data_IF_581579296252
#
_entry.id   IF_581579296252
#
_cell.length_a   1.000
_cell.length_b   1.000
_cell.length_c   1.000
_cell.angle_alpha   90.00
_cell.angle_beta   90.00
_cell.angle_gamma   90.00
#
_symmetry.space_group_name_H-M   'P 1'
#
loop_
_entity.id
_entity.type
_entity.pdbx_description
1 polymer ?
#
# COMPACT_ATOMS: atom_id res chain seq x y z
N UNK A 1 1.14 -13.54 -6.08
CA UNK A 1 0.27 -14.85 -5.19
C UNK A 1 -0.62 -13.24 -4.70
N UNK A 2 -2.28 -13.53 -5.09
CA UNK A 2 -2.92 -12.63 -4.40
C UNK A 2 -3.29 -12.99 -3.10
N UNK A 3 -3.34 -11.62 -2.36
CA UNK A 3 -3.11 -11.78 -0.74
C UNK A 3 -4.84 -11.25 -0.34
N UNK A 4 -5.54 -10.69 -1.35
CA UNK A 4 -7.05 -10.26 -0.87
C UNK A 4 -7.72 -10.63 -2.35
N UNK A 5 -9.09 -10.50 -2.22
CA UNK A 5 -10.15 -10.38 -3.41
C UNK A 5 -10.10 -9.43 -4.56
N UNK A 6 -10.01 -9.26 -5.69
CA UNK A 6 -9.91 -8.21 -6.38
C UNK A 6 -10.80 -6.75 -5.83
N UNK A 7 -10.48 -5.84 -5.47
CA UNK A 7 -11.79 -4.60 -5.26
C UNK A 7 -12.14 -4.02 -6.29
N UNK A 8 -12.80 -4.70 -7.36
CA UNK A 8 -13.58 -4.08 -8.50
C UNK A 8 -15.12 -4.44 -8.13
N UNK A 9 -16.03 -3.40 -8.84
CA UNK A 9 -17.24 -2.67 -8.57
C UNK A 9 -17.72 -2.49 -7.36
N UNK A 10 -18.81 -3.52 -6.72
CA UNK A 10 -19.01 -3.32 -5.55
C UNK A 10 -18.15 -3.17 -4.27
N UNK A 11 -16.82 -3.85 -4.48
CA UNK A 11 -15.48 -3.65 -3.34
C UNK A 11 -14.70 -2.81 -4.00
N UNK A 12 -15.04 -1.83 -4.73
CA UNK A 12 -14.12 -0.77 -4.92
C UNK A 12 -14.31 0.41 -3.77
N UNK A 13 -13.72 0.66 -2.99
CA UNK A 13 -13.68 1.45 -2.11
C UNK A 13 -14.23 1.05 -1.00
N UNK A 14 -13.79 -0.25 -1.10
CA UNK A 14 -14.37 -1.25 0.59
C UNK A 14 -13.05 -2.02 0.91
N UNK A 15 -12.94 -1.87 2.32
CA UNK A 15 -11.66 -2.46 2.82
C UNK A 15 -11.48 -4.12 1.90
N UNK A 16 -10.18 -4.20 1.96
CA UNK A 16 -9.94 -5.66 1.09
C UNK A 16 -10.92 -6.69 2.10
N UNK A 17 -11.07 -7.54 1.01
CA UNK A 17 -11.50 -8.94 1.45
C UNK A 17 -11.04 -10.32 1.01
N UNK A 18 -11.32 -11.24 1.96
CA UNK A 18 -10.22 -12.58 1.78
C UNK A 18 -10.47 -13.08 0.01
N UNK A 19 -9.06 -13.49 -0.12
CA UNK A 19 -9.54 -14.37 -1.63
C UNK A 19 -10.05 -15.45 -1.62
N UNK A 20 -10.67 -15.54 -2.91
CA UNK A 20 -11.61 -16.91 -2.86
C UNK A 20 -10.43 -18.14 -2.81
N UNK A 21 -10.39 -19.20 -2.21
CA UNK A 21 -9.53 -20.50 -2.24
C UNK A 21 -9.69 -20.86 -3.28
N UNK A 22 -8.76 -21.75 -3.86
CA UNK A 22 -8.53 -22.60 -4.82
C UNK A 22 -8.20 -23.39 -4.83
N UNK A 23 -8.14 -24.60 -6.08
CA UNK A 23 -8.28 -26.08 -5.92
C UNK A 23 -6.89 -26.15 -6.68
N UNK A 24 -5.96 -27.16 -6.33
CA UNK A 24 -4.79 -27.60 -7.47
C UNK A 24 -3.65 -26.51 -6.99
N UNK A 25 -2.57 -26.52 -7.81
CA UNK A 25 -1.88 -25.49 -7.81
C UNK A 25 -1.78 -23.95 -8.98
N UNK A 26 -1.52 -22.88 -8.65
CA UNK A 26 -1.90 -21.95 -9.34
C UNK A 26 -0.39 -21.12 -9.70
N UNK A 27 -0.22 -21.41 -10.98
CA UNK A 27 1.12 -20.89 -11.17
C UNK A 27 1.49 -19.16 -10.45
N UNK A 28 2.14 -18.86 -10.49
CA UNK A 28 2.67 -17.61 -10.06
C UNK A 28 3.94 -17.60 -10.72
N UNK A 29 3.95 -17.36 -12.30
CA UNK A 29 5.67 -17.40 -13.08
C UNK A 29 5.60 -16.05 -13.46
N UNK A 30 4.94 -15.06 -13.32
CA UNK A 30 4.96 -13.45 -13.56
C UNK A 30 4.04 -12.90 -12.65
N UNK A 31 4.59 -11.46 -13.02
CA UNK A 31 3.91 -10.30 -11.99
C UNK A 31 2.58 -10.41 -12.66
N UNK A 32 1.91 -9.53 -11.26
CA UNK A 32 0.69 -9.31 -11.44
C UNK A 32 0.19 -8.23 -12.03
N UNK A 33 -1.15 -7.14 -12.92
CA UNK A 33 -1.14 -6.53 -12.71
C UNK A 33 -0.48 -5.35 -11.87
N UNK A 34 -0.16 -4.13 -12.03
CA UNK A 34 0.01 -2.62 -10.90
C UNK A 34 -1.42 -1.81 -10.77
N UNK A 35 -1.69 -1.28 -9.62
CA UNK A 35 -2.80 -0.95 -9.83
C UNK A 35 -3.11 0.66 -10.85
N UNK A 36 -3.95 0.79 -11.14
CA UNK A 36 -4.51 1.82 -12.27
C UNK A 36 -3.78 3.31 -11.77
N UNK A 37 -2.98 3.51 -12.48
CA UNK A 37 -2.17 5.08 -12.21
C UNK A 37 -1.95 5.58 -13.59
N UNK A 38 -1.28 6.78 -13.25
CA UNK A 38 -0.81 7.75 -14.83
C UNK A 38 0.81 7.40 -15.20
N UNK A 39 0.86 6.91 -16.55
CA UNK A 39 2.01 6.54 -16.42
C UNK A 39 3.11 7.63 -17.17
N UNK A 40 3.64 7.92 -15.89
CA UNK A 40 4.34 8.82 -15.79
C UNK A 40 6.06 8.17 -16.60
N UNK A 41 6.45 7.07 -17.13
CA UNK A 41 7.09 7.30 -18.08
C UNK A 41 7.43 8.40 -18.90
N UNK A 42 6.30 8.62 -19.07
CA UNK A 42 6.01 9.93 -20.32
C UNK A 42 5.85 11.14 -20.02
N UNK A 43 6.39 11.37 -18.98
CA UNK A 43 6.07 12.97 -17.92
C UNK A 43 7.48 13.31 -17.82
N UNK A 44 9.00 12.66 -17.60
CA UNK A 44 10.29 13.20 -17.52
C UNK A 44 10.71 12.29 -17.16
N UNK A 45 12.31 12.75 -16.98
CA UNK A 45 13.32 11.88 -17.43
C UNK A 45 13.64 11.11 -16.48
N UNK A 46 13.10 11.30 -14.81
CA UNK A 46 12.66 10.38 -13.35
C UNK A 46 11.88 9.35 -13.92
N UNK A 47 10.97 9.82 -14.39
CA UNK A 47 9.60 8.63 -14.72
C UNK A 47 10.42 7.86 -15.46
N UNK A 48 10.94 7.95 -16.56
CA UNK A 48 11.17 6.97 -17.88
C UNK A 48 12.41 6.17 -17.13
N UNK A 49 13.25 6.87 -16.17
CA UNK A 49 14.54 5.90 -15.56
C UNK A 49 13.86 5.06 -14.26
N UNK A 50 12.86 5.30 -13.46
CA UNK A 50 12.28 4.76 -12.49
C UNK A 50 10.98 4.26 -12.56
N UNK A 51 10.06 4.29 -14.00
CA UNK A 51 8.47 4.15 -13.75
C UNK A 51 8.64 3.52 -15.06
N UNK A 52 9.61 3.14 -15.93
CA UNK A 52 9.10 2.56 -17.29
C UNK A 52 8.95 1.16 -17.24
N UNK A 53 8.09 0.28 -16.19
CA UNK A 53 7.59 -0.63 -16.52
C UNK A 53 6.35 -0.76 -17.92
N UNK A 54 7.31 -0.96 -19.28
CA UNK A 54 6.33 -1.28 -20.02
C UNK A 54 5.82 -2.27 -20.40
N UNK A 55 5.63 -3.07 -19.61
CA UNK A 55 5.11 -4.28 -19.58
C UNK A 55 4.15 -5.12 -18.93
N UNK A 56 3.88 -4.18 -17.45
CA UNK A 56 3.57 -4.54 -16.29
C UNK A 56 1.95 -3.87 -16.83
N UNK A 57 0.70 -4.45 -17.00
CA UNK A 57 -0.80 -4.25 -17.58
C UNK A 57 -1.25 -3.32 -16.19
N UNK A 58 -2.34 -2.38 -15.98
CA UNK A 58 -2.71 -1.82 -15.13
C UNK A 58 -4.31 -2.70 -14.83
N UNK A 59 -4.66 -3.23 -13.84
CA UNK A 59 -5.61 -3.36 -12.96
C UNK A 59 -6.41 -3.19 -11.69
N UNK A 60 -7.52 -2.76 -11.60
CA UNK A 60 -7.96 -3.11 -9.96
C UNK A 60 -7.67 -4.29 -9.75
N UNK A 61 -7.66 -5.47 -10.00
CA UNK A 61 -7.27 -6.41 -9.68
C UNK A 61 -5.76 -6.53 -9.67
N UNK A 62 -5.20 -5.99 -8.20
CA UNK A 62 -3.80 -5.87 -8.13
C UNK A 62 -3.65 -5.67 -6.54
N UNK A 63 -4.11 -6.36 -5.71
CA UNK A 63 -3.88 -6.55 -4.58
C UNK A 63 -3.28 -8.35 -4.61
N UNK A 64 -1.59 -8.08 -5.07
CA UNK A 64 -1.22 -9.28 -5.13
C UNK A 64 0.40 -8.82 -4.31
N UNK A 65 1.06 -9.79 -4.56
CA UNK A 65 2.50 -10.03 -3.80
C UNK A 65 3.65 -10.88 -4.13
N UNK A 66 4.57 -10.97 -4.24
CA UNK A 66 5.72 -11.37 -4.86
C UNK A 66 6.79 -11.54 -3.70
N UNK A 67 7.26 -13.29 -3.79
CA UNK A 67 8.09 -13.95 -2.39
C UNK A 67 9.14 -13.97 -2.94
N UNK A 68 10.62 -14.07 -3.18
CA UNK A 68 11.58 -14.91 -3.54
C UNK A 68 12.17 -15.06 -1.73
N UNK A 69 12.26 -16.23 -1.99
CA UNK A 69 13.08 -17.34 -0.86
C UNK A 69 14.04 -18.17 -1.39
N UNK A 70 14.73 -18.62 -0.40
CA UNK A 70 16.60 -18.87 -1.41
C UNK A 70 15.92 -21.02 -1.76
N UNK A 71 16.13 -21.00 -2.67
CA UNK A 71 15.97 -22.12 -3.44
C UNK A 71 15.81 -23.27 -2.76
N UNK A 72 16.99 -23.18 -1.74
CA UNK A 72 16.86 -24.60 -0.68
C UNK A 72 15.85 -24.30 0.50
N UNK A 73 15.25 -23.06 0.95
CA UNK A 73 14.61 -23.10 1.76
C UNK A 73 13.21 -24.35 1.69
N UNK A 74 13.36 -24.32 3.34
CA UNK A 74 11.71 -25.80 3.37
C UNK A 74 11.22 -25.22 4.53
N UNK A 75 9.70 -25.51 4.36
CA UNK A 75 9.02 -24.86 5.84
C UNK A 75 9.47 -25.33 7.10
N UNK A 76 9.56 -23.96 7.87
CA UNK A 76 9.91 -24.29 8.67
C UNK A 76 11.29 -24.07 9.72
N UNK A 77 11.93 -23.39 8.56
CA UNK A 77 13.43 -22.96 8.30
C UNK A 77 13.46 -21.58 9.27
N UNK A 78 12.46 -20.74 9.54
CA UNK A 78 12.67 -19.78 10.00
C UNK A 78 13.46 -18.41 9.60
N UNK A 79 13.40 -18.34 8.53
CA UNK A 79 14.09 -17.31 7.60
C UNK A 79 13.90 -16.08 8.10
N UNK A 80 14.09 -14.94 8.44
CA UNK A 80 14.32 -13.85 8.19
C UNK A 80 13.43 -13.38 7.35
N UNK A 81 12.11 -12.45 7.26
CA UNK A 81 11.04 -11.86 6.61
C UNK A 81 11.52 -10.14 6.25
N UNK A 82 11.75 -9.97 5.09
CA UNK A 82 11.92 -8.59 4.51
C UNK A 82 10.69 -8.46 3.50
N UNK A 83 9.60 -6.83 4.39
CA UNK A 83 8.58 -6.72 3.90
C UNK A 83 8.36 -5.16 3.21
N UNK A 84 8.76 -5.19 1.57
CA UNK A 84 8.87 -3.97 1.29
C UNK A 84 7.44 -3.31 0.73
N UNK A 85 7.22 -1.81 1.00
CA UNK A 85 6.05 -1.18 0.53
C UNK A 85 6.65 -0.17 -0.39
N UNK A 86 6.49 -0.14 -1.55
CA UNK A 86 6.67 0.88 -2.47
C UNK A 86 6.23 2.18 -2.04
N UNK A 87 7.37 3.26 -2.91
CA UNK A 87 6.65 4.38 -2.73
C UNK A 87 5.82 5.25 -3.82
N UNK A 88 5.93 6.43 -4.44
CA UNK A 88 5.71 6.61 -5.32
C UNK A 88 4.11 7.40 -4.86
N UNK A 89 4.38 8.49 -3.96
CA UNK A 89 4.01 9.61 -3.58
C UNK A 89 2.13 9.34 -3.50
N UNK A 90 1.66 7.91 -2.70
CA UNK A 90 1.01 7.03 -2.95
C UNK A 90 -0.38 7.37 -3.83
N UNK A 91 0.03 7.57 -4.95
CA UNK A 91 -0.08 7.65 -6.63
C UNK A 91 0.26 6.81 -7.69
N UNK A 92 1.23 6.05 -7.42
CA UNK A 92 1.92 5.41 -8.18
C UNK A 92 2.51 4.29 -7.62
N UNK A 93 3.34 3.72 -8.44
CA UNK A 93 4.42 2.69 -7.91
C UNK A 93 4.01 1.10 -8.30
N UNK A 94 5.00 0.21 -8.25
CA UNK A 94 4.56 -1.26 -7.95
C UNK A 94 5.56 -2.11 -7.34
N UNK A 95 5.15 -3.35 -6.75
CA UNK A 95 5.73 -4.09 -6.07
C UNK A 95 6.74 -5.16 -6.92
N UNK A 96 6.46 -5.05 -8.08
CA UNK A 96 7.05 -5.62 -9.64
C UNK A 96 8.50 -4.68 -10.04
N UNK A 97 8.87 -3.21 -9.84
CA UNK A 97 9.46 -2.32 -9.76
C UNK A 97 11.32 -3.33 -10.07
N UNK A 98 12.27 -3.04 -11.21
CA UNK A 98 13.40 -3.55 -11.44
C UNK A 98 14.46 -3.10 -10.16
N UNK A 99 14.00 -2.48 -9.21
CA UNK A 99 14.62 -1.94 -7.73
C UNK A 99 14.65 -2.95 -6.81
N UNK A 100 12.92 -3.02 -7.16
CA UNK A 100 12.58 -4.58 -5.83
C UNK A 100 12.95 -5.89 -6.54
N UNK A 101 13.86 -6.24 -7.34
CA UNK A 101 14.08 -7.87 -7.53
C UNK A 101 14.75 -8.23 -5.84
N UNK A 102 14.37 -9.42 -5.40
CA UNK A 102 14.94 -9.48 -4.14
C UNK A 102 15.64 -11.01 -4.16
N UNK A 103 16.19 -10.84 -5.41
CA UNK A 103 17.18 -11.86 -5.58
C UNK A 103 17.89 -12.08 -4.61
N UNK A 104 18.71 -11.10 -4.47
CA UNK A 104 20.27 -10.95 -3.77
C UNK A 104 19.42 -10.92 -1.80
N UNK A 105 18.39 -10.97 -1.99
CA UNK A 105 17.94 -10.84 -0.68
C UNK A 105 17.55 -12.59 -0.14
N UNK A 106 17.10 -13.36 -1.22
CA UNK A 106 17.12 -15.00 -1.16
C UNK A 106 18.27 -15.45 -0.95
N UNK A 107 19.77 -14.48 -2.11
CA UNK A 107 20.62 -15.72 -2.21
C UNK A 107 21.85 -15.48 -0.47
N UNK A 108 21.15 -14.30 -0.28
CA UNK A 108 21.72 -13.99 1.53
C UNK A 108 20.53 -14.96 2.71
N UNK A 109 19.65 -15.84 2.84
CA UNK A 109 18.98 -16.42 3.37
C UNK A 109 17.68 -15.36 3.70
N UNK A 110 17.67 -14.63 3.34
CA UNK A 110 16.37 -13.87 3.51
C UNK A 110 15.27 -14.11 2.54
N UNK A 111 13.79 -13.81 3.08
CA UNK A 111 12.43 -14.04 2.13
C UNK A 111 12.44 -12.67 2.29
N UNK A 112 12.22 -12.73 1.03
CA UNK A 112 11.95 -11.04 0.30
C UNK A 112 10.56 -10.75 0.07
N UNK A 113 9.67 -10.08 0.14
CA UNK A 113 8.39 -10.00 -0.28
C UNK A 113 7.96 -8.72 -0.49
N UNK A 114 7.56 -8.48 -1.75
CA UNK A 114 7.19 -6.92 -2.14
C UNK A 114 5.40 -7.15 -2.76
N UNK A 115 4.85 -5.94 -2.52
CA UNK A 115 3.34 -5.50 -2.27
C UNK A 115 2.91 -4.75 -3.58
N UNK A 116 1.96 -5.01 -3.94
CA UNK A 116 1.19 -4.03 -4.92
C UNK A 116 0.10 -3.84 -3.85
N UNK A 117 -0.62 -2.13 -3.63
CA UNK A 117 -1.84 -1.58 -2.92
C UNK A 117 -2.49 -0.70 -3.90
N UNK A 118 -3.66 -0.30 -3.27
CA UNK A 118 -4.49 0.40 -4.20
C UNK A 118 -3.82 1.80 -4.19
N UNK A 119 -3.49 2.44 -4.96
CA UNK A 119 -2.88 3.90 -5.09
C UNK A 119 -4.11 5.17 -5.21
N UNK A 120 -3.43 6.33 -5.44
CA UNK A 120 -4.48 7.64 -5.72
C UNK A 120 -5.55 7.62 -4.81
N UNK A 121 -6.70 8.24 -6.29
CA UNK A 121 -7.93 7.91 -5.90
C UNK A 121 -8.69 6.50 -5.82
N UNK A 122 -8.44 5.76 -6.17
CA UNK A 122 -8.91 4.02 -6.21
C UNK A 122 -8.27 3.61 -4.02
N UNK A 123 -6.87 4.18 -3.69
CA UNK A 123 -6.76 3.45 -2.41
C UNK A 123 -7.12 4.74 -1.28
N UNK A 124 -7.71 5.76 -1.68
CA UNK A 124 -7.40 6.76 -0.18
C UNK A 124 -8.73 7.89 -0.70
N UNK A 125 -9.52 7.50 -1.52
CA UNK A 125 -10.87 8.23 -1.36
C UNK A 125 -11.59 7.94 0.11
N UNK A 126 -12.19 9.71 -0.27
CA UNK A 126 -13.21 9.98 1.10
C UNK A 126 -14.08 10.36 0.85
N UNK A 127 -15.35 10.17 1.09
CA UNK A 127 -16.74 10.68 0.33
C UNK A 127 -18.19 10.35 1.64
N UNK A 128 -18.83 11.44 1.73
CA UNK A 128 -19.68 11.24 2.97
C UNK A 128 -20.36 9.61 2.46
N UNK A 129 -20.41 9.60 1.22
CA UNK A 129 -21.61 8.28 0.78
C UNK A 129 -20.99 7.29 1.70
N UNK A 130 -19.50 7.23 1.16
CA UNK A 130 -18.51 5.84 1.21
C UNK A 130 -18.42 5.67 3.09
N UNK A 131 -18.60 7.30 4.08
CA UNK A 131 -18.95 7.19 5.27
C UNK A 131 -20.40 6.34 5.69
N UNK A 132 -21.24 6.77 4.92
CA UNK A 132 -22.18 5.91 5.45
C UNK A 132 -21.99 4.39 5.54
N UNK A 133 -21.94 4.00 4.18
CA UNK A 133 -21.87 2.91 3.43
C UNK A 133 -20.89 2.05 5.04
N UNK A 134 -19.66 2.58 5.78
CA UNK A 134 -18.92 1.90 6.54
C UNK A 134 -19.29 1.93 8.19
N UNK A 135 -19.44 0.75 8.63
CA UNK A 135 -19.66 0.57 10.35
C UNK A 135 -19.43 1.67 10.62
N UNK A 136 -18.73 2.19 10.68
CA UNK A 136 -17.30 3.12 11.35
C UNK A 136 -18.07 4.63 11.67
N UNK A 137 -18.60 5.05 10.21
CA UNK A 137 -19.11 5.71 9.46
C UNK A 137 -17.80 6.66 9.33
N UNK A 138 -16.64 6.28 8.78
CA UNK A 138 -15.44 6.76 7.97
C UNK A 138 -15.27 5.95 6.92
N UNK A 139 -14.79 7.11 6.13
CA UNK A 139 -13.97 6.10 4.75
C UNK A 139 -12.68 6.89 5.01
N UNK A 140 -11.82 6.07 3.58
CA UNK A 140 -10.30 6.44 3.26
C UNK A 140 -9.59 5.24 3.89
N UNK A 141 -8.23 5.65 3.34
CA UNK A 141 -7.39 4.19 4.04
C UNK A 141 -7.33 3.30 3.46
N UNK A 142 -8.19 2.83 2.06
CA UNK A 142 -8.28 1.48 1.39
C UNK A 142 -6.96 1.10 1.04
N UNK A 143 -6.00 1.87 0.42
CA UNK A 143 -4.34 1.17 0.43
C UNK A 143 -3.93 1.00 1.38
N UNK A 144 -3.76 1.56 2.46
CA UNK A 144 -3.25 1.00 3.89
C UNK A 144 -3.78 -0.33 4.50
N UNK A 145 -5.38 -0.16 4.53
CA UNK A 145 -6.03 -1.76 5.13
C UNK A 145 -5.06 -2.82 3.94
N UNK A 146 -5.46 -2.50 2.37
CA UNK A 146 -4.68 -3.12 1.52
C UNK A 146 -3.11 -4.21 2.18
N UNK A 147 -2.01 -2.61 2.77
CA UNK A 147 -0.66 -2.96 3.05
C UNK A 147 -1.34 -3.90 4.33
N UNK A 148 -2.10 -3.79 5.48
CA UNK A 148 -2.35 -4.59 6.48
C UNK A 148 -2.80 -6.55 6.29
N UNK A 149 -3.66 -6.26 5.27
CA UNK A 149 -4.57 -7.63 4.58
C UNK A 149 -2.92 -8.18 3.78
N UNK A 150 -2.11 -7.59 3.63
CA UNK A 150 -0.39 -8.42 2.78
C UNK A 150 -0.26 -8.69 4.09
N UNK A 151 0.00 -8.19 4.90
CA UNK A 151 0.87 -8.11 6.50
C UNK A 151 0.31 -9.54 7.09
N UNK A 152 -0.61 -9.89 6.94
CA UNK A 152 -1.97 -10.62 7.36
C UNK A 152 -1.41 -11.70 6.88
N UNK A 153 -1.82 -11.83 5.51
CA UNK A 153 -1.15 -12.88 4.90
C UNK A 153 0.03 -13.31 4.91
N UNK A 154 1.10 -12.30 5.04
CA UNK A 154 2.46 -13.16 5.59
C UNK A 154 2.76 -13.49 6.63
N UNK A 155 2.25 -13.11 7.14
CA UNK A 155 2.27 -13.71 8.62
C UNK A 155 1.39 -15.10 9.10
N UNK A 156 0.38 -15.37 8.34
CA UNK A 156 -0.26 -16.50 7.97
C UNK A 156 0.38 -17.62 7.49
N UNK A 157 1.36 -17.15 6.18
CA UNK A 157 1.42 -18.60 4.99
C UNK A 157 2.82 -18.60 4.96
N UNK A 158 4.00 -17.30 5.49
CA UNK A 158 4.97 -17.08 5.33
C UNK A 158 6.10 -18.05 5.05
N UNK A 159 5.28 -18.90 6.35
CA UNK A 159 6.25 -19.83 7.02
C UNK A 159 6.30 -21.55 5.76
N UNK A 160 5.36 -21.57 5.15
CA UNK A 160 5.33 -22.34 3.72
C UNK A 160 6.29 -22.25 2.86
N UNK A 161 6.78 -20.70 2.82
CA UNK A 161 7.86 -20.19 1.77
C UNK A 161 9.65 -20.35 2.84
N UNK A 162 9.61 -20.96 3.76
CA UNK A 162 10.93 -21.17 4.62
C UNK A 162 11.05 -19.45 5.60
N UNK A 163 10.10 -18.63 5.67
CA UNK A 163 10.23 -17.72 6.47
C UNK A 163 9.54 -17.76 7.69
N UNK A 164 10.08 -16.60 8.80
CA UNK A 164 9.37 -16.84 10.39
C UNK A 164 8.35 -15.67 10.33
N UNK A 165 6.98 -16.14 10.44
CA UNK A 165 6.54 -15.08 10.66
C UNK A 165 6.54 -13.96 12.07
N UNK A 166 7.42 -14.42 12.86
CA UNK A 166 8.07 -13.49 14.15
C UNK A 166 8.75 -13.12 13.98
N UNK A 167 9.66 -13.19 12.72
CA UNK A 167 10.50 -12.36 12.55
C UNK A 167 10.56 -11.32 11.07
N UNK A 168 9.44 -10.76 11.10
CA UNK A 168 8.92 -9.70 9.72
C UNK A 168 9.57 -8.55 10.24
N UNK A 169 10.32 -7.82 9.21
CA UNK A 169 11.07 -6.40 8.96
C UNK A 169 10.02 -5.73 8.03
N UNK A 170 9.07 -4.87 8.05
CA UNK A 170 8.79 -3.55 7.26
C UNK A 170 9.16 -2.75 7.15
N UNK A 171 9.58 -2.52 5.62
CA UNK A 171 10.17 -1.42 5.01
C UNK A 171 10.10 -0.99 3.90
N UNK A 172 10.48 0.25 3.45
CA UNK A 172 9.97 1.21 2.55
C UNK A 172 10.73 2.35 2.40
N UNK A 173 10.07 3.17 1.12
CA UNK A 173 11.00 4.40 0.86
C UNK A 173 9.75 5.41 0.66
N UNK A 174 10.26 6.70 0.76
CA UNK A 174 8.92 7.87 0.37
C UNK A 174 7.99 7.37 0.89
N UNK A 175 6.73 7.57 0.03
CA UNK A 175 5.10 7.23 0.67
C UNK A 175 5.32 5.34 1.44
N UNK A 176 6.05 4.65 0.78
CA UNK A 176 6.42 3.76 1.27
C UNK A 176 6.80 3.43 2.48
N UNK A 177 7.63 4.81 2.93
CA UNK A 177 8.11 4.57 4.47
C UNK A 177 7.24 5.39 5.43
N UNK A 178 6.20 6.20 4.76
CA UNK A 178 5.45 6.22 5.31
C UNK A 178 3.89 5.49 5.52
N UNK A 179 3.88 4.50 4.79
CA UNK A 179 3.16 3.42 4.78
C UNK A 179 3.55 2.84 6.40
N UNK A 180 4.79 2.13 6.50
CA UNK A 180 5.55 1.89 7.65
C UNK A 180 5.43 2.60 8.84
N UNK A 181 5.11 3.72 8.85
CA UNK A 181 4.86 4.46 10.08
C UNK A 181 3.57 4.40 9.96
N UNK A 182 2.54 4.38 8.95
CA UNK A 182 1.28 4.38 9.81
C UNK A 182 1.13 3.28 10.35
N UNK A 183 0.99 1.73 9.81
CA UNK A 183 1.46 0.33 10.01
C UNK A 183 2.06 0.26 11.52
N UNK A 184 2.99 0.96 11.53
CA UNK A 184 3.70 0.76 13.11
C UNK A 184 2.82 1.69 14.36
N UNK A 185 1.98 2.85 14.01
CA UNK A 185 1.12 3.65 14.63
C UNK A 185 -0.12 2.92 14.88
N UNK A 186 -0.46 1.78 14.33
CA UNK A 186 -1.70 0.93 13.68
C UNK A 186 -1.59 -0.08 15.14
N UNK A 187 -2.98 -0.48 15.94
CA UNK A 187 -3.12 -1.68 16.58
C UNK A 187 -3.42 -3.09 15.48
N UNK A 188 -3.72 -2.66 14.20
CA UNK A 188 -4.22 -3.60 13.67
C UNK A 188 -2.70 -4.83 13.32
N UNK A 189 -1.29 -4.27 13.16
CA UNK A 189 -0.15 -4.47 12.58
C UNK A 189 0.12 -5.31 13.98
N UNK A 190 -0.09 -4.79 15.27
CA UNK A 190 0.67 -4.72 16.57
C UNK A 190 1.06 -6.36 16.82
N UNK A 191 2.43 -6.50 17.41
CA UNK A 191 2.93 -7.89 17.27
C UNK A 191 3.32 -8.38 16.33
N UNK A 192 2.72 -8.11 14.87
CA UNK A 192 3.26 -8.98 13.44
C UNK A 192 4.75 -8.36 12.97
N UNK A 193 4.94 -6.91 13.18
CA UNK A 193 6.05 -6.38 12.36
C UNK A 193 6.83 -6.22 14.24
N UNK A 194 8.35 -6.62 13.51
CA UNK A 194 9.50 -6.81 14.83
C UNK A 194 10.47 -5.74 14.55
N UNK A 195 10.59 -5.34 13.24
CA UNK A 195 11.28 -3.88 12.75
C UNK A 195 10.91 -3.29 11.98
N UNK A 196 11.24 -2.30 11.88
CA UNK A 196 10.91 -1.22 10.90
C UNK A 196 11.95 -0.57 9.86
N UNK A 197 12.28 -0.34 8.76
CA UNK A 197 13.06 -0.04 8.23
C UNK A 197 12.40 1.21 7.56
N UNK A 198 12.56 2.29 8.10
CA UNK A 198 12.15 3.76 7.51
C UNK A 198 13.32 4.71 6.53
N UNK A 199 13.03 5.02 4.80
CA UNK A 199 13.80 5.55 4.09
C UNK A 199 13.17 6.63 3.36
N UNK A 200 13.47 8.03 3.76
CA UNK A 200 13.63 8.96 3.13
C UNK A 200 12.09 9.52 2.79
N UNK A 201 11.55 9.72 4.45
CA UNK A 201 10.41 10.03 4.63
C UNK A 201 10.10 11.12 6.19
N UNK A 202 9.89 12.39 5.56
CA UNK A 202 9.26 13.24 6.66
C UNK A 202 7.95 12.53 7.65
N UNK A 203 7.70 13.10 8.56
CA UNK A 203 6.65 12.73 9.43
C UNK A 203 5.37 13.29 8.60
N UNK A 204 4.55 12.66 8.46
CA UNK A 204 3.25 13.18 7.47
C UNK A 204 2.22 13.07 8.99
N UNK A 205 1.70 14.36 9.28
CA UNK A 205 0.52 14.43 10.53
C UNK A 205 -0.63 13.48 10.27
N UNK A 206 -0.67 13.21 8.88
CA UNK A 206 -2.20 13.06 7.96
C UNK A 206 -2.69 13.82 7.88
N UNK A 207 -3.91 13.92 7.33
CA UNK A 207 -4.65 14.84 6.63
C UNK A 207 -6.07 14.31 7.91
N UNK A 208 -6.48 15.54 8.25
CA UNK A 208 -7.83 15.62 8.91
C UNK A 208 -9.12 14.82 7.86
N UNK A 209 -9.91 14.07 8.29
CA UNK A 209 -10.80 13.36 7.25
C UNK A 209 -11.80 14.16 6.71
N UNK A 210 -11.86 15.74 7.13
CA UNK A 210 -12.67 16.98 6.72
C UNK A 210 -11.91 17.92 5.75
N UNK A 211 -10.54 17.85 5.99
CA UNK A 211 -10.11 18.09 4.72
C UNK A 211 -9.65 17.39 3.72
N UNK A 212 -9.76 16.39 4.01
CA UNK A 212 -9.51 15.24 2.88
C UNK A 212 -11.08 15.03 2.11
N UNK A 213 -12.09 15.13 3.09
CA UNK A 213 -13.71 15.10 2.14
C UNK A 213 -13.55 16.64 1.06
N UNK A 214 -13.68 17.42 1.71
CA UNK A 214 -13.53 18.77 0.98
C UNK A 214 -13.04 18.52 -0.32
N UNK A 215 -11.34 18.66 -0.24
CA UNK A 215 -10.50 17.88 -1.63
C UNK A 215 -11.36 16.92 -2.54
N UNK A 216 -12.00 16.14 -2.02
CA UNK A 216 -12.41 14.49 -2.63
C UNK A 216 -13.49 14.64 -3.55
N UNK A 217 -14.21 15.36 -2.69
CA UNK A 217 -15.96 15.49 -3.12
C UNK A 217 -15.95 16.63 -4.24
N UNK A 218 -14.67 16.92 -4.49
CA UNK A 218 -14.57 18.11 -6.03
C UNK A 218 -13.96 17.00 -7.32
N UNK A 219 -13.29 15.83 -6.59
CA UNK A 219 -13.08 15.04 -7.73
C UNK A 219 -14.02 14.22 -8.37
N UNK A 220 -14.88 14.09 -7.59
CA UNK A 220 -16.13 13.64 -8.04
C UNK A 220 -17.50 14.25 -9.32
N UNK A 221 -17.34 15.85 -8.76
CA UNK A 221 -17.52 16.68 -9.98
C UNK A 221 -17.09 16.64 -11.23
N UNK A 222 -15.60 16.84 -11.19
CA UNK A 222 -14.87 16.66 -12.13
C UNK A 222 -15.02 15.22 -12.97
N UNK A 223 -15.65 14.50 -12.67
CA UNK A 223 -15.95 13.00 -13.27
C UNK A 223 -16.96 13.01 -13.59
N UNK A 224 -17.97 14.09 -12.89
CA UNK A 224 -19.12 14.48 -13.83
C UNK A 224 -20.19 13.25 -12.96
N UNK A 225 -19.83 12.58 -12.02
CA UNK A 225 -20.81 11.45 -10.97
C UNK A 225 -21.26 12.15 -9.77
N UNK A 226 -22.84 11.91 -9.50
CA UNK A 226 -23.68 12.25 -8.86
C UNK A 226 -23.58 11.90 -7.82
N UNK A 227 -23.26 10.64 -7.38
CA UNK A 227 -23.13 10.09 -5.58
C UNK A 227 -22.03 8.62 -6.30
N UNK A 228 -22.13 8.01 -5.40
CA UNK A 228 -21.38 6.78 -4.98
C UNK A 228 -21.49 5.38 -6.50
N UNK A 229 -22.43 5.42 -6.88
CA UNK A 229 -22.65 4.77 -7.22
C UNK A 229 -22.71 4.56 -8.73
N UNK A 230 -22.73 5.97 -8.80
CA UNK A 230 -22.13 6.45 -10.64
C UNK A 230 -20.44 6.13 -10.82
N UNK A 231 -19.73 6.79 -9.55
CA UNK A 231 -18.46 7.08 -9.40
C UNK A 231 -17.86 5.51 -9.65
N UNK A 232 -19.17 4.75 -8.89
CA UNK A 232 -18.23 3.08 -9.51
C UNK A 232 -18.18 2.47 -10.46
N UNK A 233 -19.01 3.00 -11.58
CA UNK A 233 -19.55 3.07 -13.34
C UNK A 233 -17.96 3.52 -13.89
N UNK A 234 -17.49 4.65 -12.94
CA UNK A 234 -16.35 5.38 -13.68
C UNK A 234 -15.21 4.50 -14.25
N UNK A 235 -14.58 3.92 -15.40
CA UNK A 235 -13.80 3.31 -15.65
C UNK A 235 -12.27 3.48 -14.24
N UNK A 236 -11.56 2.68 -14.28
CA UNK A 236 -10.67 3.02 -13.21
C UNK A 236 -9.83 4.00 -14.07
N UNK A 237 -9.00 3.88 -14.83
CA UNK A 237 -8.52 4.71 -15.53
C UNK A 237 -8.44 6.21 -16.05
N UNK A 238 -10.12 6.38 -15.91
CA UNK A 238 -10.38 7.67 -15.96
C UNK A 238 -9.98 8.21 -14.15
N UNK A 239 -10.52 7.46 -13.18
CA UNK A 239 -9.97 8.03 -12.08
C UNK A 239 -9.01 8.08 -11.74
N UNK A 240 -7.69 7.34 -12.01
CA UNK A 240 -6.15 7.74 -12.30
C UNK A 240 -5.80 8.67 -12.78
N UNK A 241 -6.50 9.14 -14.27
CA UNK A 241 -6.62 10.64 -14.12
C UNK A 241 -6.74 11.72 -13.42
N UNK A 242 -7.91 11.84 -13.31
CA UNK A 242 -8.21 13.16 -12.16
C UNK A 242 -7.92 13.28 -11.39
N UNK A 243 -6.91 11.94 -10.30
CA UNK A 243 -6.31 12.39 -8.98
C UNK A 243 -4.99 12.90 -9.46
N UNK A 244 -4.49 13.68 -10.31
CA UNK A 244 -3.68 14.65 -10.50
C UNK A 244 -4.22 16.25 -10.58
N UNK A 245 -5.45 16.22 -10.79
CA UNK A 245 -6.23 17.59 -10.83
C UNK A 245 -6.25 18.22 -8.95
N UNK A 246 -6.19 17.60 -8.38
CA UNK A 246 -6.58 17.66 -6.28
C UNK A 246 -5.51 17.85 -6.61
N UNK A 247 -5.18 19.06 -5.82
CA UNK A 247 -3.95 19.97 -4.99
C UNK A 247 -4.27 20.04 -3.44
N UNK A 248 -3.12 19.43 -3.11
CA UNK A 248 -3.61 19.75 -1.49
C UNK A 248 -2.54 20.65 -0.84
N UNK A 249 -3.40 20.93 -0.12
CA UNK A 249 -1.72 22.26 0.83
C UNK A 249 -0.75 21.71 1.30
N UNK A 250 -0.53 20.35 1.67
CA UNK A 250 0.64 19.23 2.31
C UNK A 250 1.14 19.17 0.85
N UNK A 251 0.97 19.33 -0.10
CA UNK A 251 1.86 18.59 -1.48
C UNK A 251 1.17 17.02 -1.74
N UNK A 252 0.88 16.41 -0.42
CA UNK A 252 0.54 14.76 -1.10
C UNK A 252 -1.51 14.89 -0.89
N UNK A 253 -2.19 14.61 -2.18
CA UNK A 253 -2.84 15.05 -2.09
C UNK A 253 -3.74 13.67 -1.58
N UNK A 254 -3.18 12.08 -1.44
CA UNK A 254 -3.56 11.12 -1.38
C UNK A 254 -2.60 10.72 -0.08
N UNK A 255 -3.07 10.65 0.57
CA UNK A 255 -2.54 10.19 1.95
C UNK A 255 -3.45 9.57 2.77
N UNK A 256 -2.51 8.70 3.78
CA UNK A 256 -3.70 8.06 5.30
C UNK A 256 -4.51 9.45 5.77
N UNK A 257 -4.98 9.23 6.27
CA UNK A 257 -5.98 9.76 7.18
C UNK A 257 -6.23 9.04 8.87
N UNK A 258 -6.47 10.32 9.31
CA UNK A 258 -7.04 9.69 10.60
C UNK A 258 -8.52 9.14 10.97
N UNK A 259 -8.97 8.02 11.05
CA UNK A 259 -10.08 7.71 11.23
C UNK A 259 -10.43 6.46 12.21
N UNK A 260 -10.00 6.90 13.38
CA UNK A 260 -10.02 6.60 14.92
C UNK A 260 -10.33 4.97 14.69
N UNK A 261 -9.68 4.25 13.46
CA UNK A 261 -9.64 2.88 13.29
C UNK A 261 -8.66 2.37 12.97
N UNK A 262 -7.98 2.85 12.44
CA UNK A 262 -6.68 2.09 11.74
C UNK A 262 -5.82 3.56 12.28
N UNK A 263 -6.04 4.07 12.35
CA UNK A 263 -4.93 5.59 12.97
C UNK A 263 -6.06 6.26 14.09
N UNK A 264 -5.53 5.98 15.26
CA UNK A 264 -6.30 6.97 16.44
C UNK A 264 -6.29 8.11 16.67
N UNK A 265 -4.52 8.84 15.74
CA UNK A 265 -3.90 10.13 16.08
C UNK A 265 -3.10 10.26 14.85
N UNK A 266 -2.31 11.37 14.65
CA UNK A 266 -1.55 11.58 13.32
C UNK A 266 -0.30 10.20 14.07
N UNK A 267 0.37 9.99 12.95
CA UNK A 267 1.67 8.91 12.91
C UNK A 267 2.45 10.38 14.12
N UNK A 268 2.71 10.97 13.74
CA UNK A 268 3.73 12.44 14.28
C UNK A 268 3.06 12.26 16.08
N UNK A 269 1.65 12.45 16.66
CA UNK A 269 1.41 12.35 17.51
C UNK A 269 1.58 10.69 18.58
N UNK A 270 1.74 9.80 17.65
CA UNK A 270 1.70 8.24 17.79
C UNK A 270 3.35 8.33 18.40
N UNK A 271 3.90 8.68 17.42
CA UNK A 271 5.26 8.76 18.29
C UNK A 271 5.43 9.63 19.30
N UNK A 272 5.22 10.95 18.93
CA UNK A 272 5.62 11.44 20.41
C UNK A 272 4.90 11.03 21.47
N UNK A 273 3.68 10.55 21.73
CA UNK A 273 3.16 9.68 22.85
C UNK A 273 3.95 8.39 23.26
N UNK A 274 4.93 7.65 22.51
CA UNK A 274 5.53 6.35 22.87
C UNK A 274 4.38 5.59 22.43
N UNK A 275 3.04 5.77 21.42
CA UNK A 275 2.00 4.63 21.32
C UNK A 275 2.52 4.14 20.21
N UNK A 276 3.69 4.46 19.69
CA UNK A 276 4.66 3.80 18.20
C UNK A 276 4.73 1.48 18.64
N UNK A 277 4.76 1.47 17.64
CA UNK A 277 5.31 -0.06 18.21
C UNK A 277 6.57 -0.47 18.98
N UNK A 278 6.89 -0.87 19.79
CA UNK A 278 8.23 -1.08 20.54
C UNK A 278 9.08 -2.36 19.50
N UNK A 279 9.31 -1.37 18.93
CA UNK A 279 10.05 -2.37 17.90
C UNK A 279 11.54 -1.64 17.53
N UNK A 280 12.78 -2.73 17.02
CA UNK A 280 13.71 -2.04 16.25
C UNK A 280 13.53 -1.25 14.80
N UNK A 281 14.07 -0.17 14.77
CA UNK A 281 13.89 1.40 13.74
C UNK A 281 15.32 1.04 13.17
N UNK A 282 15.47 0.91 11.80
CA UNK A 282 16.17 1.67 11.14
C UNK A 282 15.70 3.14 10.45
N UNK A 283 16.49 4.17 10.63
CA UNK A 283 15.74 5.20 10.26
C UNK A 283 17.24 6.16 9.28
N UNK A 284 16.54 6.35 8.19
CA UNK A 284 17.43 7.14 7.47
C UNK A 284 17.12 8.15 6.08
N UNK A 285 17.59 8.65 5.67
CA UNK A 285 17.44 9.75 4.28
C UNK A 285 18.56 10.29 3.89
N UNK A 286 18.65 10.69 2.72
CA UNK A 286 19.53 11.04 1.84
C UNK A 286 20.16 12.24 2.39
N UNK A 287 21.27 13.03 1.69
CA UNK A 287 21.77 14.11 2.37
C UNK A 287 20.94 15.77 1.46
N UNK A 288 20.44 15.18 0.34
CA UNK A 288 19.47 15.89 -0.55
C UNK A 288 17.84 15.65 -0.55
N UNK A 289 17.38 14.81 0.59
CA UNK A 289 16.09 14.86 0.93
C UNK A 289 15.28 15.72 0.56
N UNK A 290 14.44 16.04 -0.03
CA UNK A 290 13.78 17.25 -0.09
C UNK A 290 11.95 17.34 0.44
#
# INVERSE_FOLDING_TARGET
VPYAAPPVGELRWKRPQPHAKWEGVRPALEFSAKAPQTDLSKMDLYGKEFYSDENLKQSEDCLYLNIWTPASAQPGDKLPVFFWIHGGAFTHGSGAEKEFDGEQFAKNGVVFVSINYRVGALGFFVHPELDAENPEGISGNYGIYDQVAAIDWVYENIAAFGGDPDCITAAGQSAGCMSVQTLISSDLTRGKIKRAVLQSAGGLGGLSHDVSVEMRVKSSKELGAKNIEEMRAVPAEKIAEVQYTIQSPSGLAWQPVVDNVLLKASVDEVALSGNAHDIDYMIGCTGGDI
#
